data_IF_823590676067
#
_entry.id   IF_823590676067
#
_cell.length_a   1.000
_cell.length_b   1.000
_cell.length_c   1.000
_cell.angle_alpha   90.00
_cell.angle_beta   90.00
_cell.angle_gamma   90.00
#
_symmetry.space_group_name_H-M   'P 1'
#
loop_
_entity.id
_entity.type
_entity.pdbx_description
1 polymer ?
#
# COMPACT_ATOMS: atom_id res chain seq x y z
N UNK A 1 -5.49 10.40 15.24
CA UNK A 1 -5.59 9.02 14.86
C UNK A 1 -5.56 9.88 13.32
N UNK A 2 -6.08 10.66 12.58
CA UNK A 2 -6.59 11.08 11.37
C UNK A 2 -5.30 11.90 11.08
N UNK A 3 -4.58 13.11 11.99
CA UNK A 3 -3.84 13.88 11.49
C UNK A 3 -1.92 12.89 11.46
N UNK A 4 -2.06 12.24 12.17
CA UNK A 4 -0.77 10.79 12.22
C UNK A 4 -1.08 10.43 10.95
N UNK A 5 -2.62 9.50 10.22
CA UNK A 5 -2.45 8.89 8.87
C UNK A 5 -2.11 10.03 7.92
N UNK A 6 -2.74 11.14 7.83
CA UNK A 6 -2.74 11.80 6.50
C UNK A 6 -0.91 12.15 6.43
N UNK A 7 -0.08 12.75 7.64
CA UNK A 7 1.08 12.75 7.80
C UNK A 7 1.93 11.35 7.09
N UNK A 8 1.67 10.41 7.75
CA UNK A 8 1.99 9.38 7.25
C UNK A 8 2.02 9.33 5.45
N UNK A 9 0.61 9.03 5.47
CA UNK A 9 -0.04 8.74 3.76
C UNK A 9 1.02 10.14 2.96
N UNK A 10 1.37 11.48 3.47
CA UNK A 10 2.35 12.11 2.22
C UNK A 10 3.64 11.86 2.56
N UNK A 11 4.14 11.66 3.77
CA UNK A 11 5.45 10.86 3.78
C UNK A 11 6.07 9.64 2.79
N UNK A 12 4.83 8.38 2.73
CA UNK A 12 5.08 7.15 1.88
C UNK A 12 4.63 7.64 0.67
N UNK A 13 4.25 8.59 0.02
CA UNK A 13 3.69 9.32 -1.46
C UNK A 13 4.73 9.72 -2.08
N UNK A 14 5.96 10.16 -1.21
CA UNK A 14 7.13 11.39 -1.74
C UNK A 14 8.25 10.44 -2.42
N UNK A 15 7.95 9.44 -2.50
CA UNK A 15 9.23 8.85 -3.41
C UNK A 15 8.16 8.70 -5.13
N UNK A 16 7.44 8.13 -5.18
CA UNK A 16 6.56 8.25 -6.28
C UNK A 16 6.56 9.80 -7.03
N UNK A 17 6.51 10.85 -6.71
CA UNK A 17 6.84 12.22 -6.82
C UNK A 17 7.82 12.12 -7.80
N UNK A 18 9.02 10.66 -7.21
CA UNK A 18 10.50 11.75 -7.69
C UNK A 18 10.85 10.49 -8.70
N UNK A 19 10.25 8.76 -8.88
CA UNK A 19 10.69 7.83 -9.64
C UNK A 19 9.43 8.24 -10.65
N UNK A 20 8.37 8.96 -10.62
CA UNK A 20 7.71 8.19 -11.78
C UNK A 20 7.49 9.88 -12.59
N UNK A 21 8.48 9.66 -14.13
CA UNK A 21 8.49 10.73 -15.20
C UNK A 21 7.65 10.11 -16.33
N UNK A 22 7.42 10.66 -17.26
CA UNK A 22 6.91 10.47 -18.62
C UNK A 22 7.99 10.36 -19.65
N UNK A 23 7.95 9.07 -20.00
CA UNK A 23 8.94 8.18 -21.28
C UNK A 23 8.05 8.07 -22.39
N UNK A 24 8.88 8.41 -23.46
CA UNK A 24 8.29 7.10 -24.65
C UNK A 24 8.37 5.88 -24.80
N UNK A 25 7.31 5.05 -25.63
CA UNK A 25 7.53 3.47 -25.85
C UNK A 25 8.64 3.23 -26.70
N UNK A 26 9.36 2.41 -26.29
CA UNK A 26 10.30 2.12 -27.09
C UNK A 26 10.27 1.30 -28.56
N UNK A 27 8.93 0.47 -28.88
CA UNK A 27 8.62 0.24 -30.04
C UNK A 27 7.56 1.47 -30.82
N UNK A 28 6.93 2.23 -29.84
CA UNK A 28 5.70 2.84 -30.31
C UNK A 28 5.89 4.74 -29.98
N UNK A 29 6.62 5.36 -30.92
CA UNK A 29 7.53 6.36 -30.67
C UNK A 29 6.44 7.65 -30.77
N UNK A 30 5.27 7.53 -30.59
CA UNK A 30 3.70 8.45 -30.76
C UNK A 30 3.12 8.34 -29.10
N UNK A 31 3.58 7.53 -28.98
CA UNK A 31 2.98 6.88 -27.03
C UNK A 31 3.61 7.10 -26.02
N UNK A 32 3.68 8.07 -25.48
CA UNK A 32 4.05 8.48 -23.75
C UNK A 32 3.47 8.01 -22.75
N UNK A 33 4.03 7.80 -21.90
CA UNK A 33 3.80 6.94 -20.87
C UNK A 33 4.36 7.40 -19.16
N UNK A 34 3.41 7.80 -18.19
CA UNK A 34 4.30 7.73 -16.82
C UNK A 34 4.47 6.82 -16.42
N UNK A 35 5.73 5.87 -15.97
CA UNK A 35 6.49 5.03 -15.81
C UNK A 35 7.69 5.12 -14.57
N UNK A 36 7.82 3.89 -13.71
CA UNK A 36 9.10 3.96 -13.20
C UNK A 36 10.25 3.58 -13.93
N UNK A 37 10.34 3.28 -15.45
CA UNK A 37 11.23 2.52 -15.93
C UNK A 37 12.69 3.38 -16.24
N UNK A 38 13.70 2.49 -16.16
CA UNK A 38 14.87 3.29 -16.28
C UNK A 38 15.25 4.63 -14.90
N UNK A 39 14.41 4.83 -13.73
CA UNK A 39 13.93 5.53 -12.67
C UNK A 39 15.86 4.29 -11.56
N UNK A 40 15.69 3.58 -11.39
CA UNK A 40 16.19 2.91 -10.66
C UNK A 40 17.63 2.10 -11.28
N UNK A 41 18.82 1.88 -10.29
CA UNK A 41 19.84 1.31 -11.19
C UNK A 41 19.75 -0.14 -11.54
N UNK A 42 18.94 -0.36 -10.67
CA UNK A 42 18.41 -2.36 -11.12
C UNK A 42 17.34 -2.86 -11.12
N UNK A 43 16.93 -3.77 -11.63
CA UNK A 43 15.68 -4.30 -11.79
C UNK A 43 15.12 -4.77 -10.09
N UNK A 44 16.31 -5.07 -9.36
CA UNK A 44 16.25 -5.28 -8.16
C UNK A 44 15.17 -4.65 -7.22
N UNK A 45 15.92 -2.95 -7.32
CA UNK A 45 15.52 -2.02 -6.61
C UNK A 45 14.28 -1.24 -6.74
N UNK A 46 13.78 -1.92 -8.10
CA UNK A 46 12.58 -1.32 -8.40
C UNK A 46 11.38 -2.77 -7.66
N UNK A 47 11.98 -3.64 -7.73
CA UNK A 47 11.06 -5.02 -6.77
C UNK A 47 10.85 -4.72 -6.11
N UNK A 48 11.97 -4.28 -5.14
CA UNK A 48 11.87 -4.12 -3.65
C UNK A 48 10.89 -3.30 -3.45
N UNK A 49 10.89 -2.08 -3.96
CA UNK A 49 10.10 -0.45 -4.19
C UNK A 49 8.60 -0.87 -4.18
N UNK A 50 8.22 -2.15 -5.28
CA UNK A 50 6.87 -2.65 -6.07
C UNK A 50 6.62 -3.20 -4.57
N UNK A 51 7.02 -3.63 -4.14
CA UNK A 51 6.58 -5.13 -3.04
C UNK A 51 6.54 -4.33 -1.73
N UNK A 52 7.31 -3.40 -1.52
CA UNK A 52 7.12 -2.63 -0.02
C UNK A 52 5.85 -1.83 -0.58
N UNK A 53 5.77 -1.21 -1.41
CA UNK A 53 4.27 -0.72 -2.09
C UNK A 53 3.14 -1.54 -1.87
N UNK A 54 2.84 -2.62 -2.25
CA UNK A 54 2.07 -3.37 -1.94
C UNK A 54 1.58 -3.98 -0.60
N UNK A 55 2.96 -4.01 0.07
CA UNK A 55 2.47 -4.43 1.62
C UNK A 55 2.23 -3.37 2.08
N UNK A 56 2.74 -2.06 2.12
CA UNK A 56 1.92 -1.07 3.27
C UNK A 56 0.37 -0.33 2.84
N UNK A 57 0.42 -0.58 1.28
CA UNK A 57 -0.69 0.32 0.67
C UNK A 57 -1.94 -1.30 0.80
N UNK A 58 -1.86 -2.34 0.97
CA UNK A 58 -2.82 -3.00 0.72
C UNK A 58 -3.05 -4.40 2.00
N UNK A 59 -1.71 -5.34 1.91
CA UNK A 59 -1.73 -6.53 2.77
C UNK A 59 -1.24 -6.36 4.34
N UNK A 60 -0.80 -5.08 4.56
CA UNK A 60 -0.58 -4.47 6.19
C UNK A 60 -2.13 -4.36 6.66
N UNK A 61 -3.05 -3.18 5.61
CA UNK A 61 -4.23 -2.79 6.50
C UNK A 61 -5.24 -3.63 6.35
N UNK A 62 -4.68 -4.83 5.32
CA UNK A 62 -5.84 -6.19 5.51
C UNK A 62 -6.07 -6.99 6.09
N UNK A 63 -4.95 -7.11 6.89
CA UNK A 63 -4.25 -8.40 8.06
C UNK A 63 -4.74 -7.41 9.33
N UNK A 64 -4.63 -6.02 9.10
CA UNK A 64 -5.50 -5.54 10.32
C UNK A 64 -6.60 -5.16 10.46
N UNK A 65 -7.65 -5.42 9.57
CA UNK A 65 -8.88 -5.43 9.26
C UNK A 65 -9.03 -6.88 9.53
N UNK A 66 -8.95 -7.69 9.14
CA UNK A 66 -9.11 -9.18 9.36
C UNK A 66 -9.08 -9.53 11.26
N UNK A 67 -7.96 -8.80 11.60
CA UNK A 67 -7.37 -9.37 12.80
C UNK A 67 -8.86 -8.31 13.88
N UNK A 68 -9.16 -7.15 13.48
CA UNK A 68 -9.97 -6.29 14.01
C UNK A 68 -11.16 -6.93 13.83
N UNK A 69 -12.19 -7.52 12.74
CA UNK A 69 -13.16 -7.92 12.75
C UNK A 69 -13.27 -9.45 13.50
N UNK A 70 -12.72 -9.94 13.30
CA UNK A 70 -12.30 -11.25 13.72
C UNK A 70 -12.20 -11.29 15.47
N UNK A 71 -11.78 -10.17 15.74
CA UNK A 71 -11.57 -10.22 17.72
C UNK A 71 -12.77 -9.65 17.77
N UNK A 72 -13.76 -7.98 16.48
CA UNK A 72 -14.99 -7.94 17.32
C UNK A 72 -16.38 -9.19 17.27
N UNK A 73 -16.08 -10.04 16.31
CA UNK A 73 -16.51 -10.89 16.34
C UNK A 73 -16.84 -11.79 17.22
N UNK A 74 -15.63 -12.76 18.09
CA UNK A 74 -15.40 -13.07 18.90
C UNK A 74 -15.60 -12.55 20.14
N UNK A 75 -15.69 -11.65 20.66
CA UNK A 75 -16.18 -10.39 21.35
C UNK A 75 -17.87 -10.94 21.42
N UNK A 76 -18.76 -10.31 20.32
CA UNK A 76 -20.21 -10.57 19.84
C UNK A 76 -19.96 -12.18 20.93
N UNK A 77 -19.55 -13.72 19.94
CA UNK A 77 -19.83 -14.50 20.04
C UNK A 77 -19.68 -14.86 21.60
N UNK A 78 -19.45 -14.49 22.35
CA UNK A 78 -18.38 -14.73 23.34
C UNK A 78 -19.16 -13.82 24.37
N UNK A 79 -20.44 -12.68 24.15
CA UNK A 79 -21.30 -11.94 24.77
C UNK A 79 -22.19 -12.52 24.86
N UNK A 80 -23.18 -13.07 24.07
CA UNK A 80 -24.46 -13.89 23.47
C UNK A 80 -24.22 -15.39 24.46
N UNK A 81 -23.15 -15.78 23.96
CA UNK A 81 -22.89 -17.13 24.85
C UNK A 81 -23.10 -17.27 26.24
N UNK A 82 -22.57 -15.86 26.91
CA UNK A 82 -22.56 -15.94 28.41
C UNK A 82 -23.21 -14.02 29.19
N UNK A 83 -24.41 -14.44 28.40
CA UNK A 83 -25.77 -13.04 28.83
C UNK A 83 -25.15 -12.03 30.59
N UNK A 84 -24.80 -13.46 31.59
CA UNK A 84 -24.87 -12.93 32.95
C UNK A 84 -23.39 -12.06 33.70
N UNK A 85 -22.26 -12.09 32.45
CA UNK A 85 -21.34 -11.65 32.87
C UNK A 85 -20.66 -10.36 32.89
#
# INVERSE_FOLDING_TARGET
>A
MLAVAWIAASICSVPQMLIFHVETHPNETWYYQCVSYNSFPSYGLELVYVIVSALLMYFLPFVVIIYSYASILLEIFRRTRNPIG
#
